data_IF_058529055655
#
_entry.id   IF_058529055655
#
_cell.length_a   1.000
_cell.length_b   1.000
_cell.length_c   1.000
_cell.angle_alpha   90.00
_cell.angle_beta   90.00
_cell.angle_gamma   90.00
#
_symmetry.space_group_name_H-M   'P 1'
#
loop_
_entity.id
_entity.type
_entity.pdbx_description
1 polymer ?
#
# COMPACT_ATOMS: atom_id res chain seq x y z
N UNK A 1 -33.94 13.43 -3.38
CA UNK A 1 -33.31 14.51 -2.53
C UNK A 1 -32.08 14.18 -3.14
N UNK A 2 -30.65 14.75 -3.87
CA UNK A 2 -29.54 14.73 -4.28
C UNK A 2 -28.71 13.82 -3.27
N UNK A 3 -28.61 13.32 -3.13
CA UNK A 3 -27.63 12.26 -2.23
C UNK A 3 -26.26 12.62 -3.91
N UNK A 4 -25.76 13.10 -3.73
CA UNK A 4 -24.17 13.48 -3.65
C UNK A 4 -23.52 11.94 -3.95
N UNK A 5 -22.33 11.64 -4.50
CA UNK A 5 -21.76 10.39 -4.58
C UNK A 5 -20.77 10.57 -3.86
N UNK A 6 -20.63 10.75 -2.60
CA UNK A 6 -19.40 11.00 -1.59
C UNK A 6 -18.50 9.44 -1.67
N UNK A 7 -19.25 8.40 -1.42
CA UNK A 7 -18.92 7.17 -1.36
C UNK A 7 -17.80 6.87 -2.82
N UNK A 8 -17.85 7.34 -3.49
CA UNK A 8 -17.36 6.85 -4.84
C UNK A 8 -15.71 7.76 -4.19
N UNK A 9 -15.86 8.99 -3.99
CA UNK A 9 -14.83 9.57 -3.49
C UNK A 9 -13.54 9.03 -2.76
N UNK A 10 -13.66 8.01 -2.05
CA UNK A 10 -12.64 7.66 -0.69
C UNK A 10 -11.96 6.11 -1.01
N UNK A 11 -12.11 5.44 -2.03
CA UNK A 11 -11.95 4.06 -2.15
C UNK A 11 -10.26 4.23 -2.66
N UNK A 12 -8.96 4.31 -2.22
CA UNK A 12 -7.89 3.51 -2.66
C UNK A 12 -6.59 3.56 -1.96
N UNK A 13 -6.22 2.71 -2.30
CA UNK A 13 -4.93 2.01 -1.78
C UNK A 13 -4.43 3.15 -1.26
N UNK A 14 -3.63 3.09 0.25
CA UNK A 14 -3.10 4.21 1.40
C UNK A 14 -1.95 3.69 2.33
N UNK A 15 -1.19 4.13 2.64
CA UNK A 15 -0.58 3.95 4.05
C UNK A 15 -1.52 4.26 5.31
N UNK A 16 -2.10 2.81 6.21
CA UNK A 16 -2.41 3.61 7.29
C UNK A 16 -1.87 3.74 8.15
N UNK A 17 -0.71 2.97 8.36
CA UNK A 17 0.07 3.11 9.50
C UNK A 17 1.73 3.06 9.06
N UNK A 18 2.36 3.84 9.57
CA UNK A 18 4.07 3.82 9.89
C UNK A 18 5.20 3.96 10.78
N UNK A 19 5.58 3.20 11.35
CA UNK A 19 6.68 3.59 12.17
C UNK A 19 8.00 4.51 11.40
N UNK A 20 7.55 5.00 10.10
CA UNK A 20 8.76 5.90 9.45
C UNK A 20 8.20 6.53 8.92
N UNK A 21 8.84 8.08 8.36
CA UNK A 21 8.21 9.07 7.69
C UNK A 21 8.28 8.09 6.37
N UNK A 22 6.83 8.87 5.72
CA UNK A 22 6.50 8.85 4.44
C UNK A 22 7.32 9.76 3.58
N UNK A 23 8.04 9.63 2.45
CA UNK A 23 8.51 10.11 1.89
C UNK A 23 7.52 10.79 0.73
N UNK A 24 7.27 10.22 0.31
CA UNK A 24 6.17 10.22 -1.07
C UNK A 24 5.30 9.08 -1.06
N UNK A 25 3.94 9.31 -1.07
CA UNK A 25 2.81 8.16 -1.52
C UNK A 25 2.19 8.63 -2.73
N UNK A 26 1.68 7.65 -3.61
CA UNK A 26 0.97 7.71 -4.87
C UNK A 26 -0.02 6.52 -5.19
N UNK A 27 -0.79 7.41 -5.37
CA UNK A 27 -2.26 5.99 -6.09
C UNK A 27 -2.97 6.65 -7.23
N UNK A 28 -2.81 5.46 -8.52
CA UNK A 28 -3.59 5.81 -9.67
C UNK A 28 -4.69 5.16 -9.62
N UNK A 29 -6.19 5.80 -9.70
CA UNK A 29 -7.76 5.03 -9.66
C UNK A 29 -7.49 4.10 -10.80
N UNK A 30 -7.19 4.49 -12.02
CA UNK A 30 -7.10 3.89 -13.03
C UNK A 30 -6.72 2.66 -13.44
N UNK A 31 -5.47 2.43 -12.95
CA UNK A 31 -5.18 1.37 -12.63
C UNK A 31 -4.56 0.39 -11.18
N UNK A 32 -5.34 1.35 -10.23
CA UNK A 32 -5.79 0.98 -8.76
C UNK A 32 -3.90 0.58 -8.72
N UNK A 33 -3.29 1.00 -9.14
CA UNK A 33 -1.35 1.14 -8.74
C UNK A 33 -1.43 2.00 -7.64
N UNK A 34 -0.48 1.12 -6.99
CA UNK A 34 -0.10 2.12 -5.53
C UNK A 34 1.78 1.93 -5.51
N UNK A 35 2.30 3.71 -4.96
CA UNK A 35 3.54 3.57 -4.44
C UNK A 35 3.80 4.28 -3.72
N UNK A 36 4.56 3.67 -2.74
CA UNK A 36 5.13 4.66 -1.12
C UNK A 36 6.44 4.39 -1.25
N UNK A 37 6.95 5.64 -0.76
CA UNK A 37 8.89 5.75 -0.32
C UNK A 37 8.93 6.20 1.21
N UNK A 38 9.28 4.94 2.19
CA UNK A 38 9.63 5.45 3.42
C UNK A 38 11.05 6.00 3.55
N UNK A 39 11.13 6.46 4.55
CA UNK A 39 13.03 7.01 4.67
C UNK A 39 13.24 6.67 6.38
N UNK A 40 14.21 5.93 6.80
CA UNK A 40 14.88 5.83 8.37
C UNK A 40 15.78 4.63 8.34
N UNK A 41 15.81 4.40 9.49
CA UNK A 41 17.32 3.21 10.15
C UNK A 41 16.07 2.87 11.42
N UNK A 42 16.03 1.52 11.46
CA UNK A 42 16.08 0.57 12.43
C UNK A 42 14.62 -0.16 12.46
N UNK A 43 14.06 -0.46 12.95
CA UNK A 43 12.62 -1.64 12.88
C UNK A 43 11.59 -0.98 12.51
N UNK A 44 11.31 -1.52 11.02
CA UNK A 44 9.71 -0.13 10.85
C UNK A 44 9.15 -1.51 10.46
N UNK A 45 7.80 -1.15 11.13
CA UNK A 45 6.30 -1.96 10.69
C UNK A 45 5.55 -0.95 10.08
N UNK A 46 5.21 -1.24 8.80
CA UNK A 46 4.17 -0.19 7.56
C UNK A 46 2.90 -1.11 7.39
N UNK A 47 1.90 -0.27 7.03
CA UNK A 47 0.59 -0.88 7.19
C UNK A 47 -0.38 -0.42 5.68
N UNK A 48 -0.47 -0.96 5.25
CA UNK A 48 -0.96 -0.56 3.84
C UNK A 48 -2.33 -1.11 3.53
N UNK A 49 -3.48 0.02 3.23
CA UNK A 49 -5.57 -0.70 3.20
C UNK A 49 -5.44 -0.57 1.76
N UNK A 50 -5.92 -1.86 1.07
CA UNK A 50 -6.26 -1.77 -0.36
C UNK A 50 -7.40 -1.33 -0.82
N UNK A 51 -7.84 -0.89 -2.06
CA UNK A 51 -8.55 -0.68 -2.33
C UNK A 51 -9.62 -1.88 -2.58
N UNK A 52 -10.60 -1.53 -2.48
CA UNK A 52 -11.83 -2.70 -3.67
C UNK A 52 -11.57 -2.98 -4.98
N UNK A 53 -10.59 -1.87 -5.64
CA UNK A 53 -10.23 -2.78 -6.96
C UNK A 53 -8.87 -3.57 -7.42
N UNK A 54 -8.08 -3.05 -5.74
CA UNK A 54 -6.94 -4.34 -6.14
C UNK A 54 -7.74 -5.36 -5.45
N UNK A 55 -7.81 -6.21 -6.55
CA UNK A 55 -7.98 -7.83 -6.37
C UNK A 55 -6.56 -8.29 -6.03
N UNK A 56 -5.99 -8.37 -4.81
CA UNK A 56 -5.13 -8.25 -4.25
C UNK A 56 -5.08 -10.22 -3.44
N UNK A 57 -4.35 -11.38 -3.29
CA UNK A 57 -3.12 -11.42 -4.36
C UNK A 57 -3.11 -12.25 -5.62
N UNK A 58 -4.42 -12.13 -6.11
CA UNK A 58 -4.71 -12.53 -7.74
C UNK A 58 -4.15 -12.01 -8.66
N UNK A 59 -4.51 -10.59 -8.90
CA UNK A 59 -4.51 -10.00 -10.28
C UNK A 59 -3.61 -8.66 -10.37
N UNK A 60 -3.43 -8.65 -8.77
CA UNK A 60 -1.95 -7.90 -8.22
C UNK A 60 -0.87 -8.02 -7.17
N UNK A 61 0.40 -7.64 -7.44
CA UNK A 61 1.31 -7.84 -6.93
C UNK A 61 1.96 -6.95 -6.34
N UNK A 62 3.04 -7.23 -4.61
CA UNK A 62 3.29 -6.59 -3.81
C UNK A 62 4.96 -6.64 -4.03
N UNK A 63 6.09 -5.68 -4.74
CA UNK A 63 7.00 -5.60 -4.94
C UNK A 63 7.54 -4.66 -3.91
N UNK A 64 9.09 -5.07 -3.17
CA UNK A 64 9.84 -4.39 -1.70
C UNK A 64 11.05 -3.91 -2.73
N UNK A 65 11.72 -2.86 -2.55
CA UNK A 65 13.22 -2.49 -2.75
C UNK A 65 13.94 -3.42 -1.78
N UNK A 66 13.46 -3.97 -0.73
CA UNK A 66 14.23 -4.75 0.36
C UNK A 66 13.29 -6.19 0.71
N UNK A 67 14.03 -6.74 0.92
CA UNK A 67 13.44 -7.62 1.74
C UNK A 67 12.91 -7.53 3.10
N UNK A 68 11.68 -8.23 3.46
CA UNK A 68 10.26 -8.10 4.13
C UNK A 68 9.84 -9.06 5.14
N UNK A 69 9.63 -9.29 5.99
CA UNK A 69 8.31 -10.12 5.96
C UNK A 69 6.77 -9.46 5.39
N UNK A 70 5.83 -10.28 5.05
CA UNK A 70 4.67 -9.46 4.57
C UNK A 70 4.06 -10.48 4.82
N UNK A 71 2.65 -10.25 5.81
CA UNK A 71 1.43 -10.76 5.54
C UNK A 71 0.26 -9.83 5.41
N UNK A 72 -0.81 -10.57 4.83
CA UNK A 72 -1.88 -10.34 4.34
C UNK A 72 -2.70 -10.47 4.79
N UNK A 73 -3.73 -9.44 5.26
CA UNK A 73 -5.35 -9.80 6.19
C UNK A 73 -6.39 -9.52 4.93
N UNK A 74 -6.81 -10.65 4.66
CA UNK A 74 -8.05 -10.54 3.74
C UNK A 74 -9.32 -9.52 4.31
N UNK A 75 -9.84 -9.91 5.50
CA UNK A 75 -11.17 -9.32 6.00
C UNK A 75 -11.07 -7.47 6.32
N UNK A 76 -9.82 -7.12 6.48
CA UNK A 76 -9.45 -5.52 6.13
C UNK A 76 -8.41 -5.50 5.07
N UNK A 77 -8.67 -6.16 4.16
CA UNK A 77 -7.76 -5.84 2.90
C UNK A 77 -6.43 -5.03 3.16
N UNK A 78 -6.02 -5.44 4.30
CA UNK A 78 -4.40 -4.79 4.60
C UNK A 78 -3.29 -5.65 4.87
N UNK A 79 -1.80 -4.90 4.22
CA UNK A 79 -1.12 -5.63 4.03
C UNK A 79 -0.21 -5.05 5.41
N UNK A 80 0.69 -5.84 5.62
CA UNK A 80 1.49 -5.34 7.08
C UNK A 80 2.95 -6.08 6.36
N UNK A 81 4.07 -4.93 6.62
CA UNK A 81 4.84 -5.17 6.42
C UNK A 81 6.03 -5.18 7.15
N UNK A 82 7.37 -5.69 7.26
CA UNK A 82 7.70 -5.74 9.10
C UNK A 82 9.11 -6.17 8.43
N UNK A 83 10.14 -5.15 8.53
CA UNK A 83 11.84 -5.18 7.84
C UNK A 83 12.39 -4.53 8.89
N UNK A 84 13.63 -4.47 9.10
CA UNK A 84 14.53 -3.37 9.27
C UNK A 84 15.10 -2.48 8.32
N UNK A 85 14.72 -1.39 8.44
CA UNK A 85 14.80 -0.08 7.25
C UNK A 85 16.42 0.15 7.66
N UNK A 86 17.17 0.37 6.26
CA UNK A 86 18.39 1.10 6.27
C UNK A 86 18.20 2.09 5.09
N UNK A 87 18.16 3.31 5.27
CA UNK A 87 17.84 4.19 4.70
C UNK A 87 16.46 4.40 3.46
N UNK A 88 15.97 3.54 2.46
CA UNK A 88 15.18 4.09 1.88
C UNK A 88 14.26 2.37 1.75
N UNK A 89 12.61 2.22 1.80
CA UNK A 89 12.06 0.93 0.99
C UNK A 89 11.07 2.11 0.16
N UNK A 90 10.87 1.45 -0.94
CA UNK A 90 10.27 1.41 -1.46
C UNK A 90 8.88 0.26 -2.31
N UNK A 91 7.89 0.88 -1.69
CA UNK A 91 6.54 -0.34 -1.84
C UNK A 91 5.63 0.21 -2.99
N UNK A 92 5.75 -1.31 -3.82
CA UNK A 92 5.28 -0.96 -5.13
C UNK A 92 3.95 -2.05 -5.06
N UNK A 93 2.50 -1.91 -5.40
CA UNK A 93 1.39 -2.75 -5.39
C UNK A 93 1.30 -1.97 -6.71
N UNK A 94 0.89 -3.22 -7.71
CA UNK A 94 0.94 -2.85 -9.47
C UNK A 94 0.18 -4.32 -9.86
N UNK A 95 -0.51 -3.94 -11.03
CA UNK A 95 -1.44 -5.72 -11.75
C UNK A 95 -0.13 -6.11 -11.57
N UNK A 96 -0.60 -7.64 -12.12
CA UNK A 96 0.46 -9.11 -12.22
C UNK A 96 0.39 -8.94 -13.57
N UNK A 97 1.66 -8.99 -14.55
CA UNK A 97 2.23 -8.51 -15.99
C UNK A 97 1.64 -7.52 -16.16
N UNK A 98 1.81 -6.50 -16.19
CA UNK A 98 1.97 -4.97 -16.97
C UNK A 98 3.90 -4.61 -16.51
#
# INVERSE_FOLDING_TARGET
GTEKPIAKLLDRTYTIRSTHPIAEESYIPETAEYKATYTGQGPAVIQIRLSTATDYPRRYKLDLSSTAQVTWTPENRTITIVLQLNGQLTVHIHKRGS
#
